data_IF_087601717328
#
_entry.id   IF_087601717328
#
_cell.length_a   1.000
_cell.length_b   1.000
_cell.length_c   1.000
_cell.angle_alpha   90.00
_cell.angle_beta   90.00
_cell.angle_gamma   90.00
#
_symmetry.space_group_name_H-M   'P 1'
#
loop_
_entity.id
_entity.type
_entity.pdbx_description
1 polymer ?
#
# COMPACT_ATOMS: atom_id res chain seq x y z
N UNK A 1 -13.38 3.18 -11.84
CA UNK A 1 -12.99 3.83 -10.93
C UNK A 1 -11.49 3.05 -10.41
N UNK A 2 -10.49 4.19 -10.58
CA UNK A 2 -8.87 4.06 -9.65
C UNK A 2 -8.90 4.09 -8.03
N UNK A 3 -8.64 3.45 -7.44
CA UNK A 3 -8.38 3.44 -6.22
C UNK A 3 -7.04 3.35 -6.28
N UNK A 4 -6.37 4.44 -5.29
CA UNK A 4 -4.75 4.18 -5.01
C UNK A 4 -5.23 3.98 -3.56
N UNK A 5 -4.42 3.05 -2.88
CA UNK A 5 -4.05 2.70 -1.69
C UNK A 5 -2.37 2.96 -1.60
N UNK A 6 -2.29 3.57 -0.28
CA UNK A 6 -0.87 3.96 0.15
C UNK A 6 -0.57 3.26 1.58
N UNK A 7 0.62 2.36 1.59
CA UNK A 7 0.75 1.51 2.61
C UNK A 7 2.30 2.80 3.17
N UNK A 8 2.37 3.06 4.70
CA UNK A 8 3.97 3.87 5.07
C UNK A 8 4.58 2.27 5.78
N UNK A 9 5.65 2.53 4.84
CA UNK A 9 6.31 0.78 5.88
C UNK A 9 7.49 1.56 6.39
N UNK A 10 8.51 1.27 7.55
CA UNK A 10 9.68 1.79 8.29
C UNK A 10 9.88 0.04 8.90
N UNK A 11 11.10 -0.58 8.46
CA UNK A 11 10.99 -1.99 9.25
C UNK A 11 9.90 -2.93 9.41
N UNK A 12 9.09 -2.92 8.76
CA UNK A 12 7.89 -3.97 8.53
C UNK A 12 7.98 -5.22 8.12
N UNK A 13 8.87 -5.81 8.35
CA UNK A 13 9.46 -7.18 7.62
C UNK A 13 8.62 -8.31 8.51
N UNK A 14 8.43 -8.27 9.36
CA UNK A 14 7.47 -9.29 10.03
C UNK A 14 6.27 -8.84 10.20
N UNK A 15 5.41 -7.77 9.28
CA UNK A 15 3.87 -7.96 9.78
C UNK A 15 3.31 -7.59 8.04
N UNK A 16 4.54 -7.14 7.30
CA UNK A 16 3.99 -6.52 5.99
C UNK A 16 3.58 -7.86 5.24
N UNK A 17 4.18 -9.08 5.05
CA UNK A 17 3.31 -10.67 4.15
C UNK A 17 2.37 -10.19 4.15
N UNK A 18 1.65 -10.43 5.07
CA UNK A 18 -0.22 -10.55 5.53
C UNK A 18 -1.15 -9.18 4.74
N UNK A 19 -0.58 -8.50 5.02
CA UNK A 19 -0.67 -7.00 4.29
C UNK A 19 -0.68 -7.30 2.63
N UNK A 20 0.38 -7.16 2.50
CA UNK A 20 0.61 -7.34 0.62
C UNK A 20 -0.06 -8.96 0.33
N UNK A 21 -0.35 -9.68 0.95
CA UNK A 21 -1.05 -10.83 0.33
C UNK A 21 -2.45 -10.46 0.71
N UNK A 22 -2.93 -9.84 1.90
CA UNK A 22 -4.68 -9.41 1.08
C UNK A 22 -4.89 -8.20 0.59
N UNK A 23 -4.03 -7.74 0.06
CA UNK A 23 -4.24 -6.57 -1.25
C UNK A 23 -3.44 -7.50 -2.57
N UNK A 24 -2.94 -8.41 -2.45
CA UNK A 24 -2.92 -9.70 -3.71
C UNK A 24 -4.02 -10.35 -4.19
N UNK A 25 -4.95 -10.11 -3.05
CA UNK A 25 -6.11 -11.02 -3.53
C UNK A 25 -7.51 -10.21 -3.46
N UNK A 26 -7.16 -8.71 -3.67
CA UNK A 26 -8.12 -8.01 -4.08
C UNK A 26 -9.45 -8.57 -5.40
N UNK A 27 -10.24 -8.21 -5.54
CA UNK A 27 -10.91 -8.54 -7.04
C UNK A 27 -11.26 -7.04 -7.98
N UNK A 28 -10.55 -6.05 -7.22
CA UNK A 28 -11.38 -4.41 -8.15
C UNK A 28 -9.87 -4.49 -8.91
N UNK A 29 -10.81 -4.26 -10.18
CA UNK A 29 -9.19 -4.65 -11.46
C UNK A 29 -8.38 -3.11 -11.77
N UNK A 30 -8.64 -2.07 -10.79
CA UNK A 30 -8.13 -1.24 -10.90
C UNK A 30 -7.57 -0.38 -9.73
N UNK A 31 -6.65 -0.95 -9.22
CA UNK A 31 -5.80 -1.06 -8.36
C UNK A 31 -4.68 0.21 -8.19
N UNK A 32 -4.09 0.95 -7.66
CA UNK A 32 -2.51 1.59 -8.03
C UNK A 32 -2.60 1.69 -6.00
N UNK A 33 -1.50 0.60 -6.05
CA UNK A 33 -0.99 0.29 -4.90
C UNK A 33 0.54 1.26 -4.86
N UNK A 34 0.63 2.22 -3.73
CA UNK A 34 1.73 2.96 -3.70
C UNK A 34 2.41 2.25 -2.00
N UNK A 35 3.86 2.02 -2.42
CA UNK A 35 4.08 1.95 -1.01
C UNK A 35 5.09 3.06 -0.50
N UNK A 36 4.95 3.84 0.80
CA UNK A 36 6.22 4.76 0.67
C UNK A 36 6.75 4.82 1.82
N UNK A 37 8.17 4.10 2.19
CA UNK A 37 9.32 3.24 2.74
C UNK A 37 10.17 4.28 3.02
N UNK A 38 10.17 4.90 4.69
CA UNK A 38 10.90 5.59 5.43
C UNK A 38 12.47 4.98 5.71
N UNK A 39 13.18 4.52 4.25
CA UNK A 39 14.37 3.63 4.23
C UNK A 39 14.88 2.71 5.51
N UNK A 40 14.43 1.80 5.22
CA UNK A 40 14.22 0.90 5.94
C UNK A 40 15.32 -0.07 6.07
N UNK A 41 16.12 -0.57 7.12
CA UNK A 41 17.49 -1.16 7.40
C UNK A 41 17.06 -2.75 7.60
N UNK A 42 15.66 -2.80 7.41
CA UNK A 42 15.43 -4.36 7.93
C UNK A 42 14.98 -5.12 5.81
N UNK A 43 14.25 -6.28 6.09
CA UNK A 43 13.96 -6.86 4.70
C UNK A 43 12.59 -6.53 4.39
N UNK A 44 11.87 -5.21 4.83
CA UNK A 44 10.69 -4.93 4.22
C UNK A 44 11.21 -4.71 2.14
N UNK A 45 11.54 -3.94 2.21
CA UNK A 45 11.60 -3.51 0.42
C UNK A 45 11.92 -4.93 -0.43
N UNK A 46 12.87 -5.98 -0.09
CA UNK A 46 12.79 -6.93 -0.82
C UNK A 46 11.85 -7.43 -0.85
N UNK A 47 11.04 -7.72 0.72
CA UNK A 47 9.63 -8.78 0.86
C UNK A 47 8.54 -7.77 -0.30
N UNK A 48 8.52 -6.70 -0.26
CA UNK A 48 7.84 -6.28 -1.36
C UNK A 48 7.57 -6.61 -2.65
N UNK A 49 9.12 -6.35 -3.35
CA UNK A 49 9.84 -6.42 -4.34
C UNK A 49 9.16 -8.06 -4.79
N UNK A 50 9.71 -8.96 -3.96
CA UNK A 50 9.74 -10.16 -4.27
C UNK A 50 8.20 -10.57 -3.89
N UNK A 51 7.08 -10.24 -3.36
CA UNK A 51 5.80 -11.26 -2.86
C UNK A 51 4.71 -10.43 -3.64
N UNK A 52 5.06 -9.40 -4.18
CA UNK A 52 3.65 -8.34 -4.60
C UNK A 52 4.10 -8.21 -6.34
N UNK A 53 2.86 -8.30 -6.86
CA UNK A 53 2.60 -7.67 -8.38
C UNK A 53 1.82 -6.88 -8.62
N UNK A 54 0.75 -6.48 -7.54
CA UNK A 54 0.35 -4.57 -7.58
C UNK A 54 0.91 -3.98 -7.19
N UNK A 55 2.13 -4.16 -6.70
CA UNK A 55 2.37 -2.19 -6.38
C UNK A 55 2.95 -1.76 -6.98
N UNK A 56 2.47 -0.44 -7.63
CA UNK A 56 2.31 0.32 -8.70
C UNK A 56 3.76 0.94 -8.45
N UNK A 57 3.93 1.77 -7.48
CA UNK A 57 5.18 2.66 -7.01
C UNK A 57 5.37 2.17 -5.55
N UNK A 58 6.66 2.60 -5.62
CA UNK A 58 7.82 2.18 -4.60
C UNK A 58 8.17 3.57 -4.49
N UNK A 59 8.30 4.28 -3.14
CA UNK A 59 9.06 5.25 -2.71
C UNK A 59 9.78 4.94 -1.71
N UNK A 60 11.30 5.09 -1.62
CA UNK A 60 12.28 4.62 -1.09
C UNK A 60 12.82 6.12 -0.44
N UNK A 61 12.59 6.42 0.83
CA UNK A 61 14.24 7.62 1.00
C UNK A 61 13.61 7.82 2.73
N UNK A 62 14.44 8.24 3.59
CA UNK A 62 13.80 8.89 5.10
C UNK A 62 12.85 9.74 4.53
N UNK A 63 11.81 9.62 5.78
CA UNK A 63 10.84 10.35 5.98
C UNK A 63 10.97 11.05 7.68
N UNK A 64 9.85 11.82 7.80
CA UNK A 64 9.74 12.98 9.23
C UNK A 64 8.60 12.10 9.85
N UNK A 65 8.05 11.04 9.75
CA UNK A 65 7.29 10.35 10.08
C UNK A 65 6.21 9.69 9.50
N UNK A 66 4.99 8.99 10.27
CA UNK A 66 4.22 8.47 9.59
C UNK A 66 3.43 9.93 8.32
N UNK A 67 3.10 10.72 8.80
CA UNK A 67 2.59 12.13 8.11
C UNK A 67 3.40 12.52 6.78
N UNK A 68 4.35 12.68 6.57
CA UNK A 68 5.60 13.21 5.65
C UNK A 68 5.27 11.74 4.71
N UNK A 69 5.09 10.09 5.09
CA UNK A 69 5.34 9.05 4.00
C UNK A 69 3.80 9.25 3.80
N UNK A 70 2.76 9.22 4.39
CA UNK A 70 1.12 9.73 3.45
C UNK A 70 1.26 10.87 2.72
N UNK A 71 1.75 11.72 3.18
CA UNK A 71 2.12 12.77 2.08
C UNK A 71 2.65 12.77 0.60
N UNK A 72 3.72 11.82 1.08
CA UNK A 72 4.18 11.60 -0.64
C UNK A 72 3.93 10.69 -1.02
N UNK A 73 2.52 9.66 -0.67
CA UNK A 73 1.94 9.06 -1.35
C UNK A 73 1.23 9.49 -1.90
N UNK A 74 -0.10 10.65 -1.16
CA UNK A 74 -0.98 11.29 -1.66
C UNK A 74 -0.07 12.02 -3.04
N UNK A 75 0.86 12.56 -3.02
CA UNK A 75 1.45 13.02 -3.86
C UNK A 75 1.73 12.09 -5.42
N UNK A 76 1.94 11.17 -5.79
CA UNK A 76 2.37 10.19 -6.42
C UNK A 76 1.06 9.57 -6.65
N UNK A 77 -0.32 9.22 -5.96
CA UNK A 77 -1.43 9.04 -6.40
C UNK A 77 -2.03 9.65 -7.73
N UNK A 78 -2.42 9.06 -8.49
CA UNK A 78 -3.61 9.26 -9.82
C UNK A 78 -4.60 8.95 -9.34
N UNK A 79 -5.74 8.31 -8.12
CA UNK A 79 -6.73 7.42 -8.38
C UNK A 79 -7.72 8.71 -7.93
N UNK A 80 -8.96 7.81 -7.91
CA UNK A 80 -10.36 8.58 -8.30
C UNK A 80 -10.36 8.79 -6.53
N UNK A 81 -9.95 7.67 -5.65
CA UNK A 81 -10.25 7.70 -4.72
C UNK A 81 -9.20 7.08 -3.74
N UNK A 82 -8.41 7.98 -2.40
CA UNK A 82 -7.27 7.37 -1.86
C UNK A 82 -7.29 7.22 -0.39
N UNK A 83 -6.99 5.53 -0.66
CA UNK A 83 -7.05 5.07 1.03
C UNK A 83 -5.73 4.57 1.51
N UNK A 84 -5.81 4.35 2.75
CA UNK A 84 -4.92 4.02 3.30
C UNK A 84 -4.89 2.88 3.91
N UNK A 85 -4.21 2.29 3.90
CA UNK A 85 -3.92 0.62 4.67
C UNK A 85 -2.46 0.57 5.60
N UNK A 86 -2.55 0.30 7.04
CA UNK A 86 -1.26 0.29 7.54
C UNK A 86 0.04 -0.73 7.44
N UNK A 87 0.77 -0.82 7.54
CA UNK A 87 1.68 -2.40 7.14
C UNK A 87 1.67 -3.22 8.00
N UNK A 88 0.60 -3.12 9.32
CA UNK A 88 0.35 -4.51 9.88
C UNK A 88 -1.30 -4.71 9.82
N UNK A 89 -2.26 -3.90 8.66
CA UNK A 89 -3.23 -4.18 8.59
C UNK A 89 -3.54 -5.12 7.47
N UNK A 90 -4.99 -5.77 7.40
CA UNK A 90 -5.34 -6.83 6.72
C UNK A 90 -6.59 -6.01 6.12
N UNK A 91 -6.83 -6.01 4.85
CA UNK A 91 -8.07 -5.93 4.08
C UNK A 91 -9.04 -7.64 4.72
N UNK A 92 -10.33 -6.86 4.80
CA UNK A 92 -11.30 -8.16 5.88
C UNK A 92 -11.50 -8.74 5.02
N UNK A 93 -11.83 -8.91 3.15
CA UNK A 93 -12.34 -9.68 2.37
C UNK A 93 -11.86 -9.37 1.11
N UNK A 94 -11.70 -10.46 0.23
CA UNK A 94 -11.06 -10.24 -1.09
C UNK A 94 -12.05 -8.92 -2.21
N UNK A 95 -13.52 -8.67 -1.57
CA UNK A 95 -13.69 -7.87 -2.49
C UNK A 95 -14.12 -6.62 -1.65
N UNK A 96 -13.23 -6.40 -0.60
CA UNK A 96 -13.64 -5.22 -0.08
C UNK A 96 -12.71 -3.57 -0.81
N UNK A 97 -12.06 -3.60 -1.80
CA UNK A 97 -11.95 -2.11 -2.63
C UNK A 97 -12.69 -2.35 -3.79
N UNK A 98 -13.46 -3.37 -4.25
CA UNK A 98 -14.98 -3.17 -5.03
C UNK A 98 -15.60 -3.01 -4.03
N UNK A 99 -16.26 -3.33 -3.17
CA UNK A 99 -16.95 -2.85 -2.73
C UNK A 99 -16.99 -1.23 -2.31
N UNK A 100 -16.20 -0.88 -1.88
CA UNK A 100 -15.87 0.56 -1.54
C UNK A 100 -15.74 1.46 -2.91
N UNK A 101 -15.60 0.84 -4.09
CA UNK A 101 -15.90 1.44 -5.55
C UNK A 101 -17.15 1.70 -5.71
N UNK A 102 -17.70 0.54 -5.37
CA UNK A 102 -19.02 0.40 -5.85
C UNK A 102 -19.61 2.10 -4.97
N UNK A 103 -19.37 2.50 -4.34
CA UNK A 103 -20.12 3.63 -3.12
C UNK A 103 -20.08 4.58 -3.40
N UNK A 104 -19.04 5.27 -5.07
CA UNK A 104 -18.74 6.13 -5.21
C UNK A 104 -18.93 6.00 -6.73
#
# INVERSE_FOLDING_TARGET
MRISIITATYNSEKTLFDTLLSLEKQTHPDIEYIVVDGASKDNTIKLIKSNSTKVSKIICEPDKGIYDALNKGIQAASGDVIGFLHSDDLLAYDDAIADIAKTF
#
